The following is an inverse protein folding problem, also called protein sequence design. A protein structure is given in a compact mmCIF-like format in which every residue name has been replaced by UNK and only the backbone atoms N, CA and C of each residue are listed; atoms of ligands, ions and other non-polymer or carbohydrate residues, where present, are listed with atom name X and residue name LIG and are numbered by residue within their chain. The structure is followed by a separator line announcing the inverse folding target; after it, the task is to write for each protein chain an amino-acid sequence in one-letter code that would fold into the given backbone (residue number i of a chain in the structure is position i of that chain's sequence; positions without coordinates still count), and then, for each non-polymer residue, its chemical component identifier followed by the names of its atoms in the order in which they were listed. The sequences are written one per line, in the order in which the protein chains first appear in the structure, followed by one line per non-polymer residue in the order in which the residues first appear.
data_IF_127209568912
#
_entry.id   IF_127209568912
#
_cell.length_a   1.000
_cell.length_b   1.000
_cell.length_c   1.000
_cell.angle_alpha   90.00
_cell.angle_beta   90.00
_cell.angle_gamma   90.00
#
_symmetry.space_group_name_H-M   'P 1'
#
loop_
_entity.id
_entity.type
_entity.pdbx_description
1 polymer ?
#
# COMPACT_ATOMS: atom_id res chain seq x y z
N UNK A 1 41.60 -8.11 4.69
CA UNK A 1 40.83 -9.17 4.03
C UNK A 1 39.66 -9.57 4.10
N UNK A 2 38.68 -8.52 4.17
CA UNK A 2 37.18 -8.83 5.22
C UNK A 2 36.44 -9.76 3.73
N UNK A 3 35.97 -10.97 4.88
CA UNK A 3 35.44 -12.06 3.56
C UNK A 3 33.86 -11.81 3.18
N UNK A 4 33.64 -11.98 1.98
CA UNK A 4 32.86 -11.85 1.27
C UNK A 4 31.86 -12.86 1.18
N UNK A 5 30.29 -12.64 2.61
CA UNK A 5 29.68 -13.42 2.61
C UNK A 5 29.07 -14.25 1.59
N UNK A 6 29.01 -15.52 1.45
CA UNK A 6 28.51 -16.86 0.63
C UNK A 6 26.79 -16.18 0.01
N UNK A 7 26.44 -15.51 0.77
CA UNK A 7 24.80 -15.11 0.74
C UNK A 7 24.41 -14.23 -0.54
N UNK A 8 25.46 -13.22 -1.00
CA UNK A 8 25.16 -12.59 -2.20
C UNK A 8 24.37 -13.33 -3.47
N UNK A 9 23.38 -12.44 -3.86
CA UNK A 9 22.84 -12.84 -5.01
C UNK A 9 23.89 -12.51 -6.08
N UNK A 10 23.34 -13.15 -7.54
CA UNK A 10 24.19 -13.42 -8.27
C UNK A 10 24.51 -12.31 -8.72
N UNK A 11 23.74 -10.83 -8.75
CA UNK A 11 24.25 -9.49 -8.98
C UNK A 11 25.12 -8.84 -7.98
N UNK A 12 25.53 -9.34 -6.76
CA UNK A 12 26.31 -8.80 -6.16
C UNK A 12 27.25 -9.50 -5.73
N UNK A 13 27.67 -11.10 -6.58
CA UNK A 13 28.67 -11.93 -7.00
C UNK A 13 29.31 -11.29 -8.04
N UNK A 14 28.85 -10.76 -8.79
CA UNK A 14 29.05 -10.00 -10.30
C UNK A 14 29.75 -8.97 -9.95
N UNK A 15 28.91 -8.03 -8.84
CA UNK A 15 29.90 -6.38 -9.03
C UNK A 15 31.56 -6.87 -7.58
N UNK A 16 31.05 -7.91 -6.92
CA UNK A 16 32.14 -8.05 -5.77
C UNK A 16 33.55 -8.94 -7.44
N UNK A 17 33.52 -9.74 -8.27
CA UNK A 17 34.43 -9.79 -9.28
C UNK A 17 34.76 -8.52 -9.89
N UNK A 18 34.01 -8.00 -10.76
CA UNK A 18 34.56 -7.23 -11.23
C UNK A 18 35.33 -6.38 -10.20
N UNK A 19 34.96 -5.25 -9.06
CA UNK A 19 35.36 -4.64 -8.44
C UNK A 19 37.27 -5.33 -7.73
N UNK A 20 37.03 -6.56 -7.73
CA UNK A 20 38.26 -7.00 -6.97
C UNK A 20 39.16 -7.35 -8.20
N UNK A 21 39.09 -7.11 -9.40
CA UNK A 21 39.76 -7.51 -10.41
C UNK A 21 40.68 -5.71 -10.42
N UNK A 22 39.82 -4.70 -10.44
CA UNK A 22 40.38 -3.45 -10.96
C UNK A 22 40.50 -2.05 -9.97
N UNK A 23 40.17 -2.90 -8.80
CA UNK A 23 39.75 -2.15 -7.50
C UNK A 23 39.31 -0.80 -8.11
N UNK A 24 38.27 -0.36 -8.33
CA UNK A 24 38.29 1.25 -8.90
C UNK A 24 37.25 1.95 -7.45
N UNK A 25 36.97 2.97 -7.94
CA UNK A 25 36.47 4.08 -6.69
C UNK A 25 34.86 3.81 -7.23
N UNK A 26 34.45 3.51 -5.99
CA UNK A 26 32.92 2.86 -6.11
C UNK A 26 32.17 4.22 -5.16
N UNK A 27 31.11 3.92 -5.97
CA UNK A 27 29.86 5.33 -5.16
C UNK A 27 28.73 4.00 -5.06
N UNK A 28 28.02 4.34 -3.93
CA UNK A 28 26.52 3.30 -3.83
C UNK A 28 25.53 4.44 -3.51
N UNK A 29 24.45 4.33 -3.95
CA UNK A 29 23.37 5.40 -3.66
C UNK A 29 22.53 4.43 -3.60
N UNK A 30 21.14 4.72 -3.06
CA UNK A 30 20.38 3.98 -2.09
C UNK A 30 19.34 4.65 -1.51
N UNK A 31 18.04 4.71 -1.94
CA UNK A 31 17.43 5.25 -0.97
C UNK A 31 16.56 4.64 -0.30
N UNK A 32 16.89 3.55 0.28
CA UNK A 32 16.24 2.02 0.96
C UNK A 32 17.84 1.23 1.80
N UNK A 33 18.68 1.76 1.97
CA UNK A 33 19.96 1.24 2.48
C UNK A 33 19.70 -0.23 3.54
N UNK A 34 18.53 -1.49 3.13
CA UNK A 34 18.48 -2.18 4.11
C UNK A 34 17.60 -3.21 3.51
N UNK A 35 17.96 -4.39 3.24
CA UNK A 35 17.47 -5.51 2.89
C UNK A 35 15.90 -6.10 3.73
N UNK A 36 15.14 -6.26 2.94
CA UNK A 36 13.62 -7.02 3.93
C UNK A 36 14.16 -8.47 4.38
N UNK A 37 15.25 -9.17 4.02
CA UNK A 37 15.79 -10.69 4.13
C UNK A 37 16.90 -10.65 5.15
N UNK A 38 17.10 -9.05 5.67
CA UNK A 38 18.57 -9.15 6.74
C UNK A 38 19.55 -9.15 6.73
N UNK A 39 19.68 -9.57 5.51
CA UNK A 39 20.96 -10.42 5.00
C UNK A 39 21.61 -8.83 4.53
N UNK A 40 23.04 -8.67 4.72
CA UNK A 40 24.32 -7.67 4.14
C UNK A 40 24.12 -7.35 2.73
N UNK A 41 24.39 -5.61 2.76
CA UNK A 41 24.13 -5.53 1.37
C UNK A 41 25.75 -5.90 0.75
N UNK A 42 25.92 -6.66 -0.27
CA UNK A 42 27.41 -6.34 -0.89
C UNK A 42 28.13 -4.97 -1.06
N UNK A 43 29.44 -5.37 -1.40
CA UNK A 43 30.52 -4.26 -0.66
C UNK A 43 30.33 -3.42 -0.06
N UNK A 44 29.50 -3.49 0.95
CA UNK A 44 29.12 -2.54 2.25
C UNK A 44 29.53 -2.58 3.60
N UNK A 45 30.35 -1.66 4.31
CA UNK A 45 30.44 -1.93 5.38
C UNK A 45 29.40 -1.74 6.68
N UNK A 46 29.96 -2.41 7.68
CA UNK A 46 29.13 -2.57 8.74
C UNK A 46 29.95 -2.47 10.39
N UNK A 47 29.26 -1.38 11.11
CA UNK A 47 30.51 -1.33 12.45
C UNK A 47 28.80 -1.25 13.41
N UNK A 48 29.26 -1.26 14.88
CA UNK A 48 27.90 -0.99 15.76
C UNK A 48 27.42 -2.70 16.53
N UNK A 49 26.82 -2.65 17.26
CA UNK A 49 25.85 -3.71 17.74
C UNK A 49 24.59 -3.26 18.62
N UNK A 50 23.29 -3.41 17.42
CA UNK A 50 23.65 -3.97 16.43
C UNK A 50 24.18 -3.39 15.12
N UNK A 51 24.18 -4.29 14.50
CA UNK A 51 25.13 -3.78 13.37
C UNK A 51 24.80 -2.94 12.13
N UNK A 52 24.79 -1.64 12.23
CA UNK A 52 24.13 -0.87 11.37
C UNK A 52 25.45 -0.78 10.07
N UNK A 53 24.84 -0.14 8.99
CA UNK A 53 25.23 -0.18 7.80
C UNK A 53 26.22 0.95 8.14
N UNK A 54 27.69 1.17 7.95
CA UNK A 54 28.38 2.52 7.69
C UNK A 54 27.74 3.26 6.18
N UNK A 55 27.47 4.49 6.53
CA UNK A 55 27.32 5.20 5.42
C UNK A 55 28.20 6.82 5.86
N UNK A 56 28.67 7.28 4.18
CA UNK A 56 29.63 8.29 4.28
C UNK A 56 28.51 9.65 4.23
N UNK A 57 27.25 9.54 4.00
CA UNK A 57 26.17 11.03 3.79
C UNK A 57 25.62 10.36 3.99
N UNK A 58 24.11 10.41 4.88
CA UNK A 58 22.61 10.18 4.76
C UNK A 58 21.86 11.65 4.47
N UNK A 59 20.81 11.72 3.49
CA UNK A 59 20.25 12.40 3.16
C UNK A 59 18.53 12.35 3.34
N UNK A 60 17.77 12.20 4.49
CA UNK A 60 16.70 11.51 4.84
C UNK A 60 15.83 12.29 4.36
N UNK A 61 14.36 11.56 4.28
CA UNK A 61 13.09 12.02 4.14
C UNK A 61 12.57 13.44 4.89
N UNK A 62 12.76 13.08 6.01
CA UNK A 62 12.73 14.95 7.06
C UNK A 62 13.63 15.81 6.13
N UNK A 63 14.92 15.54 5.59
CA UNK A 63 15.68 16.86 5.14
C UNK A 63 15.10 17.11 3.97
N UNK A 64 14.98 16.10 2.99
CA UNK A 64 14.45 16.10 1.24
C UNK A 64 12.54 17.13 1.84
N UNK A 65 11.92 16.70 2.33
CA UNK A 65 10.85 17.47 2.90
C UNK A 65 11.38 18.77 3.36
N UNK A 66 11.94 19.13 3.97
CA UNK A 66 12.56 20.53 4.74
C UNK A 66 13.11 21.01 3.87
N UNK A 67 13.91 21.26 2.67
CA UNK A 67 14.81 21.87 1.84
C UNK A 67 13.46 21.68 0.62
N UNK A 68 12.20 20.92 0.69
CA UNK A 68 11.38 21.08 -0.44
C UNK A 68 11.48 20.60 -1.55
N UNK A 69 12.19 19.53 -1.76
CA UNK A 69 12.41 18.81 -3.00
C UNK A 69 11.60 17.10 -2.90
N UNK A 70 10.95 17.30 -1.93
CA UNK A 70 9.77 16.45 -2.30
C UNK A 70 8.44 16.30 -1.67
N UNK A 71 7.51 15.74 -1.94
CA UNK A 71 5.84 16.25 -1.49
C UNK A 71 6.10 15.64 0.33
N UNK A 72 5.52 16.38 0.93
CA UNK A 72 4.75 16.35 1.87
C UNK A 72 3.94 15.20 2.27
N UNK A 73 3.96 13.93 2.84
CA UNK A 73 3.23 13.04 2.58
C UNK A 73 1.98 13.24 3.22
N UNK A 74 0.89 12.70 3.22
CA UNK A 74 -0.61 12.06 4.53
C UNK A 74 -0.34 10.17 4.68
N UNK A 75 -0.04 10.37 5.46
CA UNK A 75 -0.09 8.33 5.36
C UNK A 75 -1.39 8.37 6.07
N UNK A 76 -2.62 7.70 5.47
CA UNK A 76 -4.16 8.02 5.79
C UNK A 76 -4.09 6.20 5.73
N UNK A 77 -4.96 5.93 7.41
CA UNK A 77 -4.84 4.97 7.63
C UNK A 77 -6.33 4.44 7.63
N UNK A 78 -6.73 4.02 6.99
CA UNK A 78 -8.47 3.02 7.26
C UNK A 78 -8.69 1.79 7.76
N UNK A 79 -9.70 2.20 9.28
CA UNK A 79 -9.97 1.00 10.10
C UNK A 79 -11.51 1.04 9.85
N UNK A 80 -12.24 -0.10 10.58
CA UNK A 80 -13.22 0.10 10.57
C UNK A 80 -13.44 -0.69 12.50
N UNK A 81 -14.81 0.36 13.17
CA UNK A 81 -15.06 -0.02 14.11
C UNK A 81 -15.87 -0.68 14.40
N UNK A 82 -16.37 -1.72 13.24
CA UNK A 82 -17.99 -2.75 13.62
C UNK A 82 -17.72 -3.81 12.40
N UNK A 83 -16.68 -4.95 13.03
CA UNK A 83 -15.89 -5.70 11.85
C UNK A 83 -16.81 -6.98 12.78
N UNK A 84 -17.46 -7.69 11.72
CA UNK A 84 -18.26 -9.20 12.28
C UNK A 84 -17.66 -9.84 11.47
N UNK A 85 -16.72 -11.62 12.37
CA UNK A 85 -16.26 -12.43 11.73
C UNK A 85 -17.24 -13.56 11.82
N UNK A 86 -17.21 -14.44 10.92
CA UNK A 86 -18.31 -15.42 11.43
C UNK A 86 -17.55 -16.73 10.74
N UNK A 87 -17.32 -17.32 11.93
CA UNK A 87 -16.84 -19.06 12.13
C UNK A 87 -17.68 -20.21 12.39
N UNK A 88 -17.55 -21.10 11.62
CA UNK A 88 -18.51 -22.27 12.35
C UNK A 88 -19.61 -22.03 12.89
N UNK A 89 -20.31 -20.91 12.84
CA UNK A 89 -21.96 -20.88 13.64
C UNK A 89 -21.73 -19.17 14.89
N UNK A 90 -19.88 -19.17 15.13
CA UNK A 90 -19.80 -18.31 16.02
C UNK A 90 -19.44 -16.90 15.10
N UNK A 91 -19.66 -15.86 16.23
CA UNK A 91 -19.78 -14.67 15.46
C UNK A 91 -18.96 -13.47 16.40
N UNK A 92 -17.46 -13.42 15.59
CA UNK A 92 -16.79 -12.64 16.22
C UNK A 92 -16.80 -11.30 16.26
N UNK A 93 -16.76 -10.11 17.22
CA UNK A 93 -16.82 -8.86 16.95
C UNK A 93 -15.69 -8.08 17.20
N UNK A 94 -15.24 -7.18 16.42
CA UNK A 94 -14.10 -6.67 16.88
C UNK A 94 -14.10 -4.90 16.44
N UNK A 95 -13.79 -4.17 17.43
CA UNK A 95 -13.35 -2.78 17.22
C UNK A 95 -12.50 -2.21 16.61
N UNK A 96 -11.39 -2.84 15.66
CA UNK A 96 -10.91 -2.53 14.87
C UNK A 96 -9.97 -3.90 13.69
N UNK A 97 -9.69 -3.17 12.61
CA UNK A 97 -8.89 -4.35 11.64
C UNK A 97 -7.91 -4.73 12.58
N UNK A 98 -6.80 -3.72 12.80
CA UNK A 98 -5.51 -4.52 13.98
C UNK A 98 -6.29 -5.60 15.08
N UNK A 99 -7.04 -5.51 15.61
CA UNK A 99 -7.79 -6.46 16.72
C UNK A 99 -8.21 -7.85 15.71
N UNK A 100 -8.77 -7.57 14.91
CA UNK A 100 -9.17 -8.87 13.68
C UNK A 100 -8.02 -9.93 13.45
N UNK A 101 -6.93 -8.55 13.35
CA UNK A 101 -5.80 -10.08 12.34
C UNK A 101 -4.81 -10.15 13.32
N UNK A 102 -4.97 -9.65 14.49
CA UNK A 102 -4.02 -10.12 15.92
C UNK A 102 -4.89 -11.44 16.61
N UNK A 103 -6.13 -11.49 16.66
CA UNK A 103 -7.02 -12.20 16.66
C UNK A 103 -6.53 -13.96 16.26
N UNK A 104 -5.89 -13.51 15.00
CA UNK A 104 -6.27 -14.63 13.75
C UNK A 104 -7.71 -14.73 13.13
N UNK A 105 -8.68 -14.31 13.33
CA UNK A 105 -9.59 -14.16 12.97
C UNK A 105 -9.98 -13.42 11.47
N UNK A 106 -9.26 -12.90 11.27
CA UNK A 106 -9.00 -11.59 9.80
C UNK A 106 -8.11 -11.66 9.18
N UNK A 107 -7.55 -12.12 7.78
CA UNK A 107 -6.62 -11.76 7.07
C UNK A 107 -6.71 -10.66 6.25
N UNK A 108 -4.94 -10.17 5.90
CA UNK A 108 -5.41 -8.71 5.16
C UNK A 108 -5.28 -9.62 3.82
N UNK A 109 -5.19 -10.73 3.59
CA UNK A 109 -5.53 -10.97 2.12
C UNK A 109 -6.93 -11.10 1.59
N UNK A 110 -7.79 -11.21 2.91
CA UNK A 110 -9.03 -11.12 2.40
C UNK A 110 -9.68 -10.32 2.83
N UNK A 111 -9.06 -9.18 3.61
CA UNK A 111 -9.70 -7.87 3.53
C UNK A 111 -9.62 -7.02 2.01
N UNK A 112 -8.53 -7.05 1.55
CA UNK A 112 -7.76 -6.80 -0.06
C UNK A 112 -8.73 -7.50 -0.81
N UNK A 113 -9.59 -8.71 -0.56
CA UNK A 113 -10.48 -9.26 -1.79
C UNK A 113 -11.57 -8.76 -1.36
N UNK A 114 -12.55 -8.58 0.05
CA UNK A 114 -13.61 -7.86 0.13
C UNK A 114 -13.71 -6.42 -0.63
N UNK A 115 -15.19 -7.05 -1.13
CA UNK A 115 -15.59 -6.19 -2.29
C UNK A 115 -15.83 -4.65 -1.56
N UNK A 116 -16.74 -4.60 -0.51
CA UNK A 116 -17.00 -3.52 0.10
C UNK A 116 -15.86 -2.77 0.85
N UNK A 117 -14.96 -3.51 1.47
CA UNK A 117 -13.49 -2.59 2.18
C UNK A 117 -13.13 -1.85 0.54
N UNK A 118 -12.84 -2.80 -0.16
CA UNK A 118 -12.05 -2.22 -1.60
C UNK A 118 -12.73 -0.58 -2.31
N UNK A 119 -14.74 -0.88 -2.19
CA UNK A 119 -14.83 0.12 -2.40
C UNK A 119 -14.58 1.57 -1.35
N UNK A 120 -14.96 1.28 -0.13
CA UNK A 120 -14.62 2.59 0.76
C UNK A 120 -13.35 2.71 0.49
N UNK A 121 -12.12 1.96 0.83
CA UNK A 121 -10.95 2.54 0.76
C UNK A 121 -10.61 3.47 -0.95
N UNK A 122 -11.21 3.03 -1.99
CA UNK A 122 -11.22 3.10 -3.03
C UNK A 122 -11.57 4.70 -3.24
N UNK A 123 -13.05 4.69 -2.75
CA UNK A 123 -13.91 5.97 -2.90
C UNK A 123 -13.34 7.44 -1.91
N UNK A 124 -12.48 6.83 -0.62
CA UNK A 124 -11.64 8.10 0.05
C UNK A 124 -10.66 7.98 -0.74
N UNK A 125 -9.77 7.38 -1.38
CA UNK A 125 -8.90 7.66 -2.11
C UNK A 125 -9.14 8.54 -3.48
N UNK A 126 -10.29 8.36 -4.04
CA UNK A 126 -10.87 9.20 -5.23
C UNK A 126 -11.45 10.64 -4.71
N UNK A 127 -12.07 10.43 -3.31
CA UNK A 127 -12.51 12.16 -1.94
C UNK A 127 -11.30 12.89 -2.53
N UNK A 128 -10.07 11.76 -1.96
CA UNK A 128 -8.74 12.79 -1.70
C UNK A 128 -7.95 13.67 -2.95
N UNK A 129 -8.20 12.53 -4.16
CA UNK A 129 -7.92 12.90 -4.99
C UNK A 129 -8.43 14.22 -5.72
N UNK A 130 -9.93 14.15 -5.55
CA UNK A 130 -10.75 15.06 -6.63
C UNK A 130 -9.75 16.51 -5.32
N UNK A 131 -9.77 16.45 -3.94
CA UNK A 131 -9.57 17.08 -3.45
C UNK A 131 -8.12 17.71 -3.70
N UNK A 132 -7.20 17.02 -4.08
CA UNK A 132 -5.61 17.27 -4.24
C UNK A 132 -5.96 18.20 -6.09
N UNK A 133 -7.04 18.03 -6.66
CA UNK A 133 -7.36 18.52 -7.74
C UNK A 133 -7.82 20.10 -8.09
N UNK A 134 -8.06 20.13 -6.91
CA UNK A 134 -8.44 21.75 -6.56
C UNK A 134 -7.46 22.61 -6.70
N UNK A 135 -6.34 22.50 -6.56
CA UNK A 135 -5.15 22.85 -6.78
C UNK A 135 -4.33 22.60 -7.65
N UNK A 136 -4.27 21.42 -8.07
CA UNK A 136 -3.12 20.38 -8.62
C UNK A 136 -4.09 19.85 -9.82
N UNK A 137 -4.60 20.51 -10.38
CA UNK A 137 -6.12 19.83 -11.64
C UNK A 137 -5.35 18.31 -12.68
N UNK A 138 -3.78 18.69 -12.64
CA UNK A 138 -3.28 17.46 -13.50
C UNK A 138 -2.54 15.94 -12.42
N UNK A 139 -3.62 16.25 -11.28
CA UNK A 139 -3.01 15.04 -10.25
C UNK A 139 -3.80 13.88 -10.41
N UNK A 140 -2.50 12.66 -10.64
CA UNK A 140 -3.56 11.50 -10.51
C UNK A 140 -3.18 10.20 -9.58
N UNK A 141 -4.04 9.46 -10.01
CA UNK A 141 -4.21 8.57 -8.21
C UNK A 141 -3.27 7.17 -9.18
N UNK A 142 -2.47 6.33 -7.96
CA UNK A 142 -1.78 5.31 -8.27
C UNK A 142 -2.54 4.49 -7.57
N UNK A 143 -2.74 3.08 -7.94
CA UNK A 143 -3.25 2.07 -6.85
C UNK A 143 -2.47 0.69 -7.24
N UNK A 144 -1.86 0.48 -6.03
CA UNK A 144 -1.04 -1.02 -6.27
C UNK A 144 -1.71 -2.08 -5.18
N UNK A 145 -2.06 -3.26 -6.53
CA UNK A 145 -3.13 -3.93 -6.47
C UNK A 145 -2.22 -5.23 -5.88
N UNK A 146 -2.92 -6.24 -5.87
CA UNK A 146 -2.17 -7.53 -4.99
C UNK A 146 -2.01 -8.87 -6.08
N UNK A 147 -3.20 -8.70 -7.73
CA UNK A 147 -2.94 -8.96 -8.21
C UNK A 147 -3.51 -8.76 -9.55
N UNK A 148 -3.24 -9.56 -10.58
CA UNK A 148 -4.12 -9.05 -11.74
C UNK A 148 -5.51 -8.79 -12.01
N UNK A 149 -6.34 -10.03 -11.37
CA UNK A 149 -7.54 -9.79 -11.59
C UNK A 149 -8.36 -8.71 -10.42
N UNK A 150 -7.99 -8.61 -9.48
CA UNK A 150 -8.05 -7.11 -8.78
C UNK A 150 -7.42 -6.08 -9.16
N UNK A 151 -6.60 -6.04 -9.87
CA UNK A 151 -6.11 -4.66 -10.60
C UNK A 151 -7.00 -4.44 -11.49
N UNK A 152 -7.82 -5.54 -12.73
CA UNK A 152 -8.72 -5.31 -13.22
C UNK A 152 -9.84 -4.91 -12.78
N UNK A 153 -10.58 -5.71 -11.56
CA UNK A 153 -11.61 -4.96 -10.56
C UNK A 153 -11.40 -3.55 -10.31
N UNK A 154 -10.54 -3.34 -10.07
CA UNK A 154 -10.49 -1.74 -9.09
C UNK A 154 -10.18 -1.03 -10.41
N UNK A 155 -10.15 -1.13 -11.33
CA UNK A 155 -10.01 -0.40 -13.19
C UNK A 155 -11.74 -0.01 -13.39
N UNK A 156 -11.85 -1.64 -13.14
CA UNK A 156 -13.45 -0.93 -13.72
C UNK A 156 -14.32 -0.71 -12.71
N UNK A 157 -13.92 -0.97 -11.13
CA UNK A 157 -14.87 0.10 -10.61
C UNK A 157 -14.43 1.29 -10.49
N UNK A 158 -13.79 1.58 -10.90
CA UNK A 158 -12.66 3.43 -10.71
C UNK A 158 -13.68 4.09 -12.45
N UNK A 159 -13.70 3.05 -13.23
CA UNK A 159 -14.67 3.92 -14.34
C UNK A 159 -16.39 3.88 -14.50
N UNK A 160 -16.68 2.81 -13.91
CA UNK A 160 -18.16 2.93 -13.19
C UNK A 160 -18.63 3.61 -12.23
N UNK A 161 -17.77 3.95 -11.27
CA UNK A 161 -17.91 4.46 -9.99
C UNK A 161 -17.87 5.79 -10.09
N UNK A 162 -16.30 6.24 -10.75
CA UNK A 162 -16.25 7.39 -9.94
C UNK A 162 -16.52 8.18 -12.34
N UNK A 163 -16.29 7.42 -13.12
CA UNK A 163 -16.11 8.04 -14.05
C UNK A 163 -14.91 8.59 -14.46
N UNK A 164 -14.03 7.75 -14.14
CA UNK A 164 -12.76 8.45 -14.35
C UNK A 164 -12.25 7.57 -14.82
N UNK A 165 -10.90 7.78 -15.94
CA UNK A 165 -10.05 7.04 -17.18
C UNK A 165 -9.27 6.16 -15.66
N UNK A 166 -9.13 4.74 -16.32
CA UNK A 166 -8.12 4.34 -15.73
C UNK A 166 -7.41 3.44 -16.66
N UNK A 167 -5.79 2.97 -16.47
CA UNK A 167 -5.25 1.90 -16.96
C UNK A 167 -4.80 0.83 -15.88
N UNK A 168 -4.47 -0.27 -16.22
CA UNK A 168 -3.79 -1.66 -15.73
C UNK A 168 -2.57 -1.83 -16.49
N UNK A 169 -1.15 -1.95 -15.69
CA UNK A 169 0.04 -2.13 -15.72
C UNK A 169 0.58 -3.89 -14.97
N UNK A 170 0.69 -4.53 -15.49
CA UNK A 170 1.38 -5.23 -15.01
C UNK A 170 2.85 -5.94 -15.71
N UNK A 171 3.65 -7.04 -14.70
CA UNK A 171 4.88 -7.25 -15.03
C UNK A 171 4.75 -8.31 -16.61
N UNK A 172 3.38 -8.98 -16.63
CA UNK A 172 3.69 -10.25 -17.72
C UNK A 172 2.72 -9.03 -19.03
N UNK A 173 2.61 -8.08 -18.93
CA UNK A 173 2.77 -7.08 -20.36
C UNK A 173 3.28 -6.68 -21.24
N UNK A 174 3.97 -6.86 -22.53
CA UNK A 174 4.63 -6.80 -23.31
C UNK A 174 5.09 -5.52 -23.28
N UNK A 175 4.03 -4.38 -23.22
CA UNK A 175 4.02 -3.35 -23.88
C UNK A 175 4.06 -2.12 -22.56
N UNK A 176 4.07 -2.88 -20.94
CA UNK A 176 3.97 -2.38 -19.70
C UNK A 176 4.97 -1.18 -19.98
N UNK A 177 6.40 -0.89 -20.28
CA UNK A 177 7.35 0.23 -19.75
C UNK A 177 6.71 1.25 -20.88
N UNK A 178 6.05 0.82 -22.18
CA UNK A 178 5.43 1.68 -22.78
C UNK A 178 4.30 2.44 -22.28
N UNK A 179 3.11 1.68 -21.72
CA UNK A 179 1.52 2.12 -21.26
C UNK A 179 2.21 3.08 -20.07
N UNK A 180 3.18 2.89 -19.56
CA UNK A 180 3.63 3.67 -17.98
C UNK A 180 4.73 4.81 -18.83
N UNK A 181 4.79 5.22 -19.64
CA UNK A 181 5.69 6.18 -20.48
C UNK A 181 4.49 7.09 -20.92
N UNK A 182 3.61 6.12 -21.96
CA UNK A 182 2.09 7.25 -22.25
C UNK A 182 1.15 7.73 -21.00
N UNK A 183 1.12 6.95 -20.25
CA UNK A 183 0.34 7.14 -19.11
C UNK A 183 1.01 9.25 -18.06
N UNK A 184 2.57 9.11 -18.22
CA UNK A 184 3.04 9.82 -17.78
C UNK A 184 2.62 11.21 -18.38
N UNK A 185 2.75 11.27 -19.57
CA UNK A 185 2.45 12.49 -20.59
C UNK A 185 0.55 13.00 -20.98
N UNK A 186 -0.09 11.66 -20.51
CA UNK A 186 -1.13 11.34 -20.85
C UNK A 186 -2.66 12.16 -19.38
N UNK A 187 -3.85 12.56 -19.77
CA UNK A 187 -4.53 13.15 -19.18
C UNK A 187 -5.32 11.88 -18.05
N UNK A 188 -4.98 10.81 -18.52
CA UNK A 188 -5.41 9.20 -17.39
C UNK A 188 -5.29 9.88 -16.20
N UNK A 189 -6.73 9.66 -15.71
CA UNK A 189 -6.88 9.66 -14.07
C UNK A 189 -6.10 8.56 -12.81
N UNK A 190 -6.08 7.42 -13.23
CA UNK A 190 -6.08 6.42 -12.38
C UNK A 190 -4.85 5.45 -13.09
N UNK A 191 -3.55 5.00 -12.32
CA UNK A 191 -3.20 3.64 -13.15
C UNK A 191 -3.08 2.66 -11.72
N UNK A 192 -3.36 1.76 -12.27
CA UNK A 192 -3.43 0.27 -11.48
C UNK A 192 -2.67 -0.33 -11.68
N UNK A 193 -0.99 -0.79 -10.90
CA UNK A 193 0.04 -1.35 -11.00
C UNK A 193 0.04 -2.45 -10.25
N UNK A 194 0.55 -3.47 -10.71
CA UNK A 194 0.95 -4.75 -9.99
C UNK A 194 2.73 -4.79 -10.31
N UNK A 195 3.59 -4.58 -9.06
CA UNK A 195 5.06 -4.89 -8.90
C UNK A 195 5.49 -4.14 -9.57
N UNK A 196 4.99 -3.37 -10.86
CA UNK A 196 5.94 -3.02 -11.89
C UNK A 196 6.22 -1.13 -11.34
N UNK A 197 5.63 -0.22 -10.78
CA UNK A 197 5.69 0.86 -10.51
C UNK A 197 6.37 1.13 -8.91
N UNK A 198 7.09 0.01 -8.81
CA UNK A 198 7.64 -0.01 -7.34
C UNK A 198 9.08 0.49 -7.68
N UNK A 199 9.36 0.42 -8.93
CA UNK A 199 10.99 0.83 -9.36
C UNK A 199 11.20 1.60 -10.50
N UNK A 200 11.82 2.17 -11.13
CA UNK A 200 12.81 2.81 -12.36
C UNK A 200 11.46 3.39 -13.21
N UNK A 201 10.85 4.05 -12.56
CA UNK A 201 9.37 4.87 -12.84
C UNK A 201 9.24 6.42 -12.66
N UNK A 202 9.50 6.99 -13.16
CA UNK A 202 9.38 8.71 -12.67
C UNK A 202 8.16 9.43 -13.01
N UNK A 203 6.87 9.56 -12.86
CA UNK A 203 5.54 9.86 -12.93
C UNK A 203 4.80 11.40 -11.82
N UNK A 204 6.04 11.84 -11.83
CA UNK A 204 5.55 13.31 -11.13
C UNK A 204 4.17 13.55 -10.47
N UNK A 205 3.34 13.50 -11.67
CA UNK A 205 1.96 13.96 -11.28
C UNK A 205 0.93 12.83 -10.60
N UNK A 206 1.22 11.82 -10.18
CA UNK A 206 1.23 10.68 -8.73
C UNK A 206 0.64 11.95 -7.92
N UNK A 207 -0.16 11.49 -6.93
CA UNK A 207 0.04 12.30 -5.79
C UNK A 207 -1.37 11.65 -4.62
N UNK A 208 -2.28 10.81 -5.35
CA UNK A 208 -2.68 10.06 -4.17
C UNK A 208 -2.38 7.79 -4.92
N UNK A 209 -2.14 7.65 -3.54
CA UNK A 209 -1.60 6.29 -3.59
C UNK A 209 -2.49 5.25 -2.93
N UNK A 210 -3.56 4.29 -3.78
CA UNK A 210 -4.42 3.60 -2.55
C UNK A 210 -3.53 2.01 -2.35
N UNK A 211 -3.07 1.84 -1.89
CA UNK A 211 -2.11 0.54 -1.47
C UNK A 211 -3.05 -0.41 -1.02
N UNK A 212 -3.25 -1.43 -1.98
CA UNK A 212 -3.57 -3.00 -1.86
C UNK A 212 -2.94 -3.92 -2.16
N UNK A 213 -1.56 -3.73 -1.71
CA UNK A 213 -0.96 -4.90 -2.22
C UNK A 213 -0.61 -5.52 -1.10
N UNK A 214 -0.30 -7.26 -1.35
CA UNK A 214 -0.04 -8.27 0.05
C UNK A 214 1.14 -8.32 0.31
N UNK A 215 1.82 -7.67 -0.33
CA UNK A 215 3.56 -7.08 0.08
C UNK A 215 3.42 -5.94 1.27
N UNK A 216 3.96 -6.73 2.66
CA UNK A 216 4.11 -5.87 3.34
C UNK A 216 5.23 -5.92 4.57
N UNK A 217 6.39 -5.25 3.39
CA UNK A 217 7.21 -5.45 4.23
C UNK A 217 8.17 -3.56 3.99
N UNK A 218 8.37 -3.10 5.15
CA UNK A 218 8.55 -1.70 5.20
C UNK A 218 9.75 -1.34 4.05
N UNK A 219 10.10 -1.74 3.34
CA UNK A 219 11.26 -1.43 1.56
C UNK A 219 10.04 -1.19 0.99
N UNK A 220 9.08 -2.22 0.67
CA UNK A 220 8.06 -2.00 -0.21
C UNK A 220 7.37 -1.35 -0.19
N UNK A 221 6.66 -0.76 1.08
CA UNK A 221 6.09 0.11 1.15
C UNK A 221 6.68 1.74 1.18
N UNK A 222 7.97 1.90 1.73
CA UNK A 222 8.60 3.02 1.49
C UNK A 222 9.02 3.52 0.07
N UNK A 223 9.27 1.76 -0.50
CA UNK A 223 9.52 2.66 -2.40
C UNK A 223 7.83 3.13 -2.82
N UNK A 224 6.79 2.45 -2.73
CA UNK A 224 5.57 3.03 -3.16
C UNK A 224 5.31 4.15 -3.01
N UNK A 225 5.30 4.52 -1.60
CA UNK A 225 5.45 5.69 -0.96
C UNK A 225 6.60 6.92 -1.80
N UNK A 226 7.79 6.78 -2.35
CA UNK A 226 8.38 7.04 -2.92
C UNK A 226 7.65 7.75 -4.22
N UNK A 227 7.15 6.69 -4.92
CA UNK A 227 6.08 7.38 -6.29
C UNK A 227 5.73 8.37 -6.21
N UNK A 228 4.89 8.86 -4.68
CA UNK A 228 4.23 9.61 -4.90
C UNK A 228 4.57 11.64 -4.07
N UNK A 229 6.06 11.03 -3.64
CA UNK A 229 6.61 11.99 -3.14
C UNK A 229 7.50 13.15 -4.32
N UNK A 230 7.10 12.46 -5.13
CA UNK A 230 8.38 13.35 -6.32
C UNK A 230 7.56 14.95 -6.98
N UNK A 231 7.91 15.43 -7.06
CA UNK A 231 7.71 16.90 -7.05
C UNK A 231 7.97 17.43 -8.94
N UNK A 232 7.42 18.30 -9.48
CA UNK A 232 7.51 18.49 -10.84
C UNK A 232 8.21 20.25 -10.58
N UNK A 233 7.69 21.51 -9.95
CA UNK A 233 7.99 22.39 -9.42
C UNK A 233 7.95 21.99 -7.74
N UNK A 234 9.01 23.16 -7.24
CA UNK A 234 9.30 23.94 -6.29
C UNK A 234 7.89 24.55 -4.69
N UNK A 235 6.67 23.71 -5.26
CA UNK A 235 5.69 23.70 -4.86
C UNK A 235 5.46 23.01 -3.55
N UNK A 236 4.84 23.55 -2.51
CA UNK A 236 4.18 23.11 -1.31
C UNK A 236 2.79 22.55 -1.91
N UNK A 237 3.24 21.05 -2.76
CA UNK A 237 2.23 20.27 -3.06
C UNK A 237 2.10 18.82 -2.18
N UNK A 238 0.67 18.56 -2.09
CA UNK A 238 0.65 17.42 -1.05
C UNK A 238 0.20 16.38 -1.37
N UNK A 239 0.29 15.00 -1.50
CA UNK A 239 0.40 13.52 -1.67
C UNK A 239 0.07 12.98 -0.74
N UNK A 240 -0.87 11.90 -0.71
CA UNK A 240 -2.02 11.07 0.33
C UNK A 240 -1.31 9.60 0.16
N UNK A 241 -1.08 8.91 0.30
CA UNK A 241 -0.87 7.25 0.84
C UNK A 241 -2.05 6.63 1.68
N UNK A 242 -3.21 5.87 1.05
CA UNK A 242 -4.26 5.44 2.02
C UNK A 242 -4.05 3.70 1.70
N UNK A 243 -3.84 2.85 2.91
CA UNK A 243 -3.95 1.91 3.32
C UNK A 243 -5.08 1.37 4.31
N UNK A 244 -5.51 0.35 4.42
CA UNK A 244 -5.87 -0.27 5.61
C UNK A 244 -4.93 -0.27 6.59
N UNK A 245 -5.79 -0.56 8.14
CA UNK A 245 -5.12 -0.37 9.29
C UNK A 245 -4.42 -1.58 9.95
N UNK A 246 -3.65 -2.10 8.80
CA UNK A 246 -3.58 -3.25 9.07
C UNK A 246 -1.70 -3.21 9.92
N UNK A 247 -1.74 -3.97 10.72
CA UNK A 247 -0.47 -3.98 11.81
C UNK A 247 0.61 -3.57 11.86
N UNK A 248 1.36 -3.83 10.69
CA UNK A 248 2.78 -3.81 10.08
C UNK A 248 2.49 -2.03 9.27
N UNK A 249 1.76 -2.25 8.54
CA UNK A 249 1.71 -0.77 8.07
C UNK A 249 1.34 0.22 9.22
N UNK A 250 0.58 0.44 10.17
CA UNK A 250 0.40 1.33 11.51
C UNK A 250 2.54 1.14 11.58
N UNK A 251 2.62 0.63 12.22
CA UNK A 251 4.01 0.55 12.32
C UNK A 251 4.99 1.32 11.30
N UNK A 252 4.87 1.01 10.37
CA UNK A 252 5.79 1.35 9.29
C UNK A 252 5.10 3.08 9.04
N UNK A 253 4.36 3.21 9.13
CA UNK A 253 3.47 4.59 8.72
C UNK A 253 4.21 5.34 10.16
N UNK A 254 4.31 5.15 11.47
CA UNK A 254 4.63 5.63 12.51
C UNK A 254 6.09 6.05 12.53
N UNK A 255 6.92 4.62 12.14
CA UNK A 255 8.48 5.02 11.75
C UNK A 255 8.74 6.17 10.78
N UNK A 256 7.84 6.19 9.82
CA UNK A 256 8.49 7.32 8.52
C UNK A 256 7.72 8.72 9.17
N UNK A 257 6.46 8.63 9.73
CA UNK A 257 6.26 10.38 10.65
C UNK A 257 7.49 10.42 12.03
N UNK A 258 8.06 9.59 12.08
CA UNK A 258 9.13 9.67 13.21
C UNK A 258 10.46 10.35 12.92
N UNK A 259 10.86 10.20 11.28
CA UNK A 259 11.59 10.29 10.35
C UNK A 259 11.64 11.79 9.47
N UNK A 260 10.17 12.53 9.94
CA UNK A 260 10.09 13.65 9.70
C UNK A 260 10.27 14.89 10.94
N UNK A 261 10.58 16.29 9.95
CA UNK A 261 10.67 17.72 11.28
C UNK A 261 9.44 17.31 11.64
N UNK A 262 9.63 17.71 13.23
CA UNK A 262 8.61 18.11 14.24
C UNK A 262 7.46 19.30 13.69
N UNK A 263 8.14 20.31 13.19
CA UNK A 263 7.12 21.58 12.43
C UNK A 263 6.23 21.01 11.80
N UNK A 264 5.98 20.23 11.14
CA UNK A 264 5.41 19.33 10.36
C UNK A 264 4.05 18.56 10.83
N UNK A 265 4.33 18.25 12.21
CA UNK A 265 2.82 17.18 13.14
C UNK A 265 1.75 18.21 12.99
N UNK A 266 0.91 17.25 12.16
CA UNK A 266 -0.74 18.04 12.49
C UNK A 266 -1.09 16.89 12.67
N UNK A 267 -1.19 16.23 13.47
CA UNK A 267 -2.24 15.09 14.26
C UNK A 267 -3.99 15.19 14.03
N UNK A 268 -4.51 15.05 12.96
CA UNK A 268 -5.56 15.36 12.76
C UNK A 268 -6.23 13.77 12.77
N UNK A 269 -6.83 14.06 14.55
CA UNK A 269 -7.67 12.90 15.00
C UNK A 269 -8.98 13.45 14.76
N UNK A 270 -9.84 12.92 13.61
CA UNK A 270 -11.39 13.16 13.18
C UNK A 270 -11.99 12.86 13.79
N UNK A 271 -12.13 13.19 15.56
CA UNK A 271 -13.30 12.63 15.95
C UNK A 271 -14.47 12.66 14.72
N UNK A 272 -15.86 11.98 15.20
CA UNK A 272 -16.64 11.96 14.38
C UNK A 272 -17.29 13.32 13.93
N UNK A 273 -16.75 13.51 12.90
CA UNK A 273 -18.31 14.67 12.48
C UNK A 273 -19.23 14.07 11.81
N UNK A 274 -20.45 14.10 12.82
CA UNK A 274 -21.76 13.88 12.69
C UNK A 274 -22.13 14.63 11.74
N UNK A 275 -22.18 14.78 10.44
CA UNK A 275 -22.90 15.61 9.03
C UNK A 275 -24.36 15.84 9.78
N UNK A 276 -24.85 16.07 10.78
CA UNK A 276 -26.07 16.56 11.16
C UNK A 276 -26.64 17.29 9.72
N UNK A 277 -26.85 16.87 8.23
CA UNK A 277 -28.11 17.86 7.86
C UNK A 277 -29.56 17.94 8.96
N UNK A 278 -29.63 19.36 9.34
CA UNK A 278 -30.73 19.36 9.91
C UNK A 278 -31.99 19.78 8.39
N UNK A 279 -32.57 18.53 8.54
CA UNK A 279 -34.18 18.80 8.06
C UNK A 279 -34.89 18.38 8.88
N UNK A 280 -36.36 18.92 9.91
CA UNK A 280 -36.69 19.03 10.61
C UNK A 280 -38.18 18.06 9.82
N UNK A 281 -38.02 17.01 10.53
CA UNK A 281 -39.76 16.56 10.29
C UNK A 281 -39.49 15.57 11.31
N UNK A 282 -40.60 15.35 12.38
CA UNK A 282 -41.34 14.08 13.37
C UNK A 282 -41.26 13.11 12.31
N UNK A 283 -40.87 11.58 12.57
CA UNK A 283 -41.81 10.62 12.85
C UNK A 283 -40.65 9.40 13.52
N UNK A 284 -41.04 8.78 14.37
CA UNK A 284 -40.77 7.59 15.21
C UNK A 284 -40.81 6.66 14.08
N UNK A 285 -39.63 5.73 13.94
CA UNK A 285 -40.02 4.28 13.54
C UNK A 285 -38.12 3.29 13.75
N UNK A 286 -38.99 2.38 14.99
CA UNK A 286 -37.98 1.44 15.01
C UNK A 286 -37.55 0.90 13.67
N UNK A 287 -36.79 0.86 12.92
CA UNK A 287 -35.45 0.04 12.37
C UNK A 287 -34.86 -0.79 13.00
N UNK A 288 -35.60 -2.22 12.39
CA UNK A 288 -34.99 -3.40 12.67
C UNK A 288 -33.84 -3.23 12.02
N UNK A 289 -32.18 -3.61 12.31
CA UNK A 289 -31.11 -3.77 11.72
C UNK A 289 -30.88 -5.10 10.92
N UNK A 290 -31.76 -5.02 9.71
CA UNK A 290 -31.26 -6.57 9.19
C UNK A 290 -29.54 -6.94 9.09
N UNK A 291 -28.96 -7.62 9.12
CA UNK A 291 -28.21 -8.13 8.97
C UNK A 291 -27.94 -8.64 8.10
N UNK A 292 -27.58 -8.31 6.60
CA UNK A 292 -27.27 -8.89 5.40
C UNK A 292 -25.59 -9.13 5.37
N UNK A 293 -25.88 -10.85 5.37
CA UNK A 293 -24.42 -11.10 5.08
C UNK A 293 -24.30 -11.63 3.68
N UNK A 294 -23.29 -11.30 3.60
CA UNK A 294 -23.09 -11.93 2.16
C UNK A 294 -22.04 -12.87 1.74
N UNK A 295 -22.03 -13.65 1.30
CA UNK A 295 -22.07 -15.30 1.17
C UNK A 295 -20.89 -15.15 -0.08
N UNK A 296 -19.40 -15.31 0.04
CA UNK A 296 -18.06 -15.05 -0.52
C UNK A 296 -17.76 -16.70 -1.13
N UNK A 297 -18.68 -17.32 -2.14
CA UNK A 297 -17.69 -18.85 -2.89
C UNK A 297 -16.37 -18.62 -3.13
N UNK A 298 -15.80 -19.11 -2.31
CA UNK A 298 -14.05 -18.97 -2.73
C UNK A 298 -14.05 -19.47 -3.90
N UNK A 299 -13.45 -19.39 -5.25
CA UNK A 299 -12.97 -20.09 -6.54
C UNK A 299 -12.27 -20.29 -6.31
N UNK A 300 -11.48 -21.51 -5.91
CA UNK A 300 -10.42 -22.18 -6.14
C UNK A 300 -9.85 -22.10 -8.05
N UNK A 301 -8.80 -21.07 -8.07
CA UNK A 301 -8.45 -21.11 -9.42
C UNK A 301 -7.41 -22.49 -9.67
N UNK A 302 -7.85 -23.92 -10.26
CA UNK A 302 -6.73 -25.07 -10.79
C UNK A 302 -6.53 -24.33 -12.00
N UNK A 303 -4.79 -24.10 -11.83
CA UNK A 303 -3.91 -23.85 -12.71
C UNK A 303 -3.75 -26.05 -12.46
N UNK A 304 -3.94 -26.38 -13.39
CA UNK A 304 -2.72 -27.95 -13.62
C UNK A 304 -1.14 -27.74 -14.59
N UNK A 305 -0.94 -28.06 -13.70
CA UNK A 305 0.27 -28.59 -14.32
C UNK A 305 0.64 -29.99 -13.80
N UNK A 306 0.44 -30.94 -14.32
CA UNK A 306 0.67 -32.52 -14.28
C UNK A 306 2.44 -32.87 -13.52
N UNK A 307 2.31 -33.40 -12.49
CA UNK A 307 3.21 -34.61 -11.93
C UNK A 307 2.61 -35.43 -10.91
N UNK A 308 3.16 -36.91 -12.08
CA UNK A 308 2.23 -37.76 -11.20
C UNK A 308 3.14 -38.18 -9.59
N UNK A 309 2.46 -38.00 -8.42
CA UNK A 309 2.73 -39.49 -7.14
C UNK A 309 1.58 -39.34 -6.48
N UNK A 310 1.13 -40.58 -6.59
CA UNK A 310 0.21 -40.65 -5.83
C UNK A 310 0.38 -40.32 -4.23
N UNK A 311 -0.59 -40.23 -3.18
CA UNK A 311 -0.66 -40.09 -1.55
C UNK A 311 -2.17 -39.51 -1.43
N UNK A 312 -2.91 -40.22 -0.72
CA UNK A 312 -3.82 -40.06 -0.03
C UNK A 312 -4.13 -38.90 0.51
N UNK A 313 -5.02 -38.04 -0.02
CA UNK A 313 -5.02 -36.46 0.97
C UNK A 313 -6.95 -37.20 1.13
N UNK A 314 -7.00 -36.83 2.61
CA UNK A 314 -8.27 -36.63 3.39
C UNK A 314 -9.06 -35.50 2.74
N UNK A 315 -10.54 -35.45 2.83
CA UNK A 315 -11.22 -34.36 2.27
C UNK A 315 -10.78 -32.88 2.92
N UNK A 316 -9.98 -32.18 2.31
CA UNK A 316 -10.35 -30.51 2.97
C UNK A 316 -11.70 -30.04 3.45
N UNK A 317 -11.59 -29.82 4.24
CA UNK A 317 -12.98 -29.40 4.98
C UNK A 317 -12.99 -27.41 4.39
N UNK A 318 -13.99 -27.44 3.60
CA UNK A 318 -13.62 -26.05 3.15
C UNK A 318 -14.24 -25.21 4.36
N UNK A 319 -13.47 -24.22 4.75
CA UNK A 319 -14.39 -23.39 6.06
C UNK A 319 -14.16 -22.13 5.33
N UNK A 320 -16.02 -21.71 5.20
CA UNK A 320 -15.94 -20.67 4.39
C UNK A 320 -15.97 -19.67 5.90
N UNK A 321 -15.55 -18.76 5.57
CA UNK A 321 -15.38 -17.68 6.38
C UNK A 321 -16.40 -16.40 6.35
N UNK A 322 -17.16 -16.12 6.49
CA UNK A 322 -18.43 -15.00 6.20
C UNK A 322 -17.78 -13.56 7.26
N UNK A 323 -18.07 -12.57 6.38
CA UNK A 323 -17.06 -11.08 6.98
C UNK A 323 -18.26 -10.24 6.48
N UNK A 324 -18.17 -9.61 7.83
CA UNK A 324 -18.97 -8.03 7.31
C UNK A 324 -18.73 -7.16 8.39
N UNK A 325 -18.67 -6.31 7.55
CA UNK A 325 -17.68 -4.48 7.91
C UNK A 325 -19.29 -3.71 7.86
N UNK A 326 -19.83 -3.05 8.85
CA UNK A 326 -20.39 -1.49 9.20
C UNK A 326 -19.95 -0.61 8.52
N UNK A 327 -20.51 0.05 7.22
CA UNK A 327 -20.37 1.02 6.19
C UNK A 327 -20.08 2.68 7.14
N UNK A 328 -21.32 2.48 8.14
CA UNK A 328 -20.92 4.19 8.78
C UNK A 328 -19.93 3.46 9.90
N UNK A 329 -19.15 2.71 10.25
CA UNK A 329 -18.11 2.28 11.28
C UNK A 329 -16.70 2.70 10.75
N UNK A 330 -16.28 3.12 9.26
CA UNK A 330 -15.24 2.91 9.35
C UNK A 330 -14.55 4.63 9.87
N UNK A 331 -13.10 4.59 9.70
CA UNK A 331 -12.91 5.89 10.56
C UNK A 331 -11.31 5.67 10.05
N UNK A 332 -10.47 6.90 9.90
CA UNK A 332 -9.47 7.07 9.24
C UNK A 332 -8.70 7.62 10.13
N UNK A 333 -7.04 7.43 10.60
CA UNK A 333 -5.68 7.72 11.12
C UNK A 333 -5.32 8.40 10.40
N UNK A 334 -5.52 9.74 10.77
CA UNK A 334 -4.19 10.64 9.54
C UNK A 334 -3.41 11.16 10.15
N UNK A 335 -1.92 9.75 9.46
CA UNK A 335 -0.60 10.77 10.23
C UNK A 335 -0.28 11.46 9.12
N UNK A 336 -0.68 12.83 9.28
CA UNK A 336 -0.54 13.96 8.20
C UNK A 336 0.64 15.03 8.80
N UNK A 337 1.64 14.67 8.17
CA UNK A 337 3.29 15.27 8.38
C UNK A 337 2.88 17.17 8.15
#
# INVERSE_FOLDING_TARGET
ASGVSSTSNQWGQLLVSLISEGNPLTLTLSGTPWRSDSTKIALQSYSGEPQELDTDFVYGLGDAVRDKVCRRPSLILLDNSSIGVQENSETHKFSSIRQAIEAEKLKYSDLLTHQESLSQLMTYAHEELIRIREKHPRAAGLVVASSIDQARRISQFIITNFNESSIVVSYDQIDAHENIRDFQSSEIDWIVSIGMVSEGTDIPRLQVCAYLSNVRTELYFRQVLGRILRINLKTDEPCSLIAFAEPKLIEYSERINQDLPEDSMRIKVLEEQTLMKTTDSNQYAQSTVKNDFITMKTISSNHSHTFDSLHNIAPETSYSIKMAFCKDSYRTTILSL
#
